data_IF_846718188449
#
_entry.id   IF_846718188449
#
_cell.length_a   1.000
_cell.length_b   1.000
_cell.length_c   1.000
_cell.angle_alpha   90.00
_cell.angle_beta   90.00
_cell.angle_gamma   90.00
#
_symmetry.space_group_name_H-M   'P 1'
#
loop_
_entity.id
_entity.type
_entity.pdbx_description
1 polymer ?
#
# COMPACT_ATOMS: atom_id res chain seq x y z
N UNK A 1 -10.34 14.32 -24.51
CA UNK A 1 -11.41 13.04 -24.57
C UNK A 1 -12.03 13.51 -23.79
N UNK A 2 -13.46 13.26 -23.21
CA UNK A 2 -14.32 13.46 -22.14
C UNK A 2 -14.21 11.89 -21.15
N UNK A 3 -13.46 11.96 -20.67
CA UNK A 3 -13.51 10.47 -19.35
C UNK A 3 -14.74 10.06 -18.80
N UNK A 4 -15.71 8.81 -19.43
CA UNK A 4 -16.74 8.76 -18.57
C UNK A 4 -16.96 8.43 -17.02
N UNK A 5 -17.86 8.39 -16.50
CA UNK A 5 -17.71 7.89 -15.51
C UNK A 5 -17.40 6.23 -14.90
N UNK A 6 -18.09 5.61 -16.20
CA UNK A 6 -17.24 3.93 -15.73
C UNK A 6 -15.97 3.92 -16.37
N UNK A 7 -15.72 4.79 -17.27
CA UNK A 7 -13.73 4.72 -17.38
C UNK A 7 -13.08 5.09 -16.15
N UNK A 8 -13.42 6.24 -15.67
CA UNK A 8 -12.72 6.36 -13.99
C UNK A 8 -13.37 5.32 -12.83
N UNK A 9 -13.92 4.97 -13.11
CA UNK A 9 -14.40 3.71 -12.12
C UNK A 9 -13.11 2.26 -12.46
N UNK A 10 -13.29 1.99 -13.61
CA UNK A 10 -12.16 1.11 -14.54
C UNK A 10 -11.02 1.13 -14.35
N UNK A 11 -10.44 2.59 -14.22
CA UNK A 11 -8.86 3.39 -14.30
C UNK A 11 -8.66 3.13 -12.47
N UNK A 12 -9.83 2.87 -11.26
CA UNK A 12 -9.48 3.35 -10.12
C UNK A 12 -9.18 1.69 -9.46
N UNK A 13 -10.01 0.81 -10.17
CA UNK A 13 -10.18 -0.42 -10.16
C UNK A 13 -8.74 -1.09 -10.69
N UNK A 14 -8.36 -1.07 -11.69
CA UNK A 14 -6.87 -1.42 -12.22
C UNK A 14 -5.78 -0.75 -11.75
N UNK A 15 -5.65 0.66 -10.53
CA UNK A 15 -4.98 1.22 -10.02
C UNK A 15 -4.58 0.60 -8.50
N UNK A 16 -5.85 -0.58 -7.95
CA UNK A 16 -5.71 -1.60 -7.28
C UNK A 16 -4.73 -2.68 -7.44
N UNK A 17 -5.47 -3.26 -8.64
CA UNK A 17 -5.19 -4.52 -9.12
C UNK A 17 -3.37 -4.30 -9.43
N UNK A 18 -2.63 -3.38 -10.18
CA UNK A 18 -1.49 -2.88 -10.54
C UNK A 18 -0.20 -2.94 -9.02
N UNK A 19 -1.14 -3.20 -8.11
CA UNK A 19 -0.08 -3.34 -6.65
C UNK A 19 0.32 -4.51 -6.31
N UNK A 20 -0.72 -5.73 -7.48
CA UNK A 20 -0.26 -7.30 -7.17
C UNK A 20 0.51 -7.73 -7.71
N UNK A 21 0.92 -7.19 -9.30
CA UNK A 21 1.84 -7.77 -10.24
C UNK A 21 2.45 -7.00 -11.05
N UNK A 22 1.85 -5.59 -11.24
CA UNK A 22 1.99 -4.35 -12.06
C UNK A 22 3.26 -4.04 -12.62
N UNK A 23 3.88 -3.84 -13.65
CA UNK A 23 5.30 -3.65 -14.24
C UNK A 23 5.26 -1.78 -14.05
N UNK A 24 6.70 -1.32 -14.17
CA UNK A 24 6.77 0.03 -14.01
C UNK A 24 5.76 0.68 -15.39
N UNK A 25 5.66 0.01 -15.96
CA UNK A 25 5.07 0.31 -17.34
C UNK A 25 3.65 0.54 -17.44
N UNK A 26 3.02 -0.50 -16.49
CA UNK A 26 1.57 -0.75 -15.65
C UNK A 26 1.39 1.15 -14.98
N UNK A 27 2.32 1.01 -14.11
CA UNK A 27 1.87 2.71 -13.33
C UNK A 27 2.40 3.69 -14.24
N UNK A 28 2.94 3.71 -14.96
CA UNK A 28 3.11 4.86 -15.93
C UNK A 28 1.79 5.06 -16.75
N UNK A 29 1.34 3.97 -17.36
CA UNK A 29 0.11 4.17 -17.55
C UNK A 29 -1.50 4.97 -17.07
N UNK A 30 -1.38 4.27 -15.63
CA UNK A 30 -2.22 4.26 -14.81
C UNK A 30 -2.18 5.51 -13.85
N UNK A 31 -0.70 6.18 -13.46
CA UNK A 31 -0.67 6.63 -12.76
C UNK A 31 -0.03 8.26 -13.37
N UNK A 32 -0.85 9.53 -12.83
CA UNK A 32 -0.23 10.66 -13.43
C UNK A 32 1.18 11.24 -12.87
N UNK A 33 1.90 11.66 -13.57
CA UNK A 33 3.34 12.26 -13.35
C UNK A 33 3.75 12.97 -12.00
N UNK A 34 2.29 13.92 -11.82
CA UNK A 34 2.76 14.66 -10.60
C UNK A 34 1.56 13.77 -9.38
N UNK A 35 1.30 12.53 -9.54
CA UNK A 35 0.52 11.77 -8.61
C UNK A 35 1.14 11.81 -6.96
N UNK A 36 0.15 12.03 -6.16
CA UNK A 36 0.63 11.88 -4.61
C UNK A 36 -0.05 10.69 -3.87
N UNK A 37 0.46 9.94 -3.45
CA UNK A 37 0.07 8.81 -2.25
C UNK A 37 0.08 9.66 -0.81
N UNK A 38 -1.55 9.83 -0.49
CA UNK A 38 -1.33 10.44 0.99
C UNK A 38 -0.95 9.53 2.26
N UNK A 39 -0.89 8.22 2.07
CA UNK A 39 -0.67 7.31 2.70
C UNK A 39 1.32 6.96 3.25
N UNK A 40 1.74 7.15 1.97
CA UNK A 40 2.90 7.02 2.30
C UNK A 40 3.98 7.29 2.86
N UNK A 41 3.50 7.89 4.32
CA UNK A 41 3.59 8.81 5.74
C UNK A 41 4.98 7.99 6.29
N UNK A 42 4.26 6.41 6.20
CA UNK A 42 4.96 5.87 6.98
C UNK A 42 5.73 4.41 6.51
N UNK A 43 5.53 4.63 4.59
CA UNK A 43 5.96 3.84 3.73
C UNK A 43 7.79 3.93 3.25
N UNK A 44 8.72 3.52 3.02
CA UNK A 44 10.07 3.90 2.26
C UNK A 44 10.40 5.44 2.06
N UNK A 45 11.21 5.92 2.01
CA UNK A 45 11.03 7.62 1.45
C UNK A 45 11.25 7.31 0.17
N UNK A 46 11.26 6.55 -0.88
CA UNK A 46 11.23 6.05 -2.29
C UNK A 46 9.81 6.32 -2.74
N UNK A 47 8.47 5.73 -1.80
CA UNK A 47 7.36 5.86 -1.84
C UNK A 47 6.36 7.46 -1.95
N UNK A 48 7.59 8.34 -0.96
CA UNK A 48 6.67 9.20 -0.38
C UNK A 48 7.28 10.71 -1.65
N UNK A 49 7.74 10.11 -3.58
CA UNK A 49 7.69 10.98 -4.35
C UNK A 49 6.30 11.19 -4.65
N UNK A 50 6.56 11.54 -6.17
CA UNK A 50 5.24 12.02 -6.78
C UNK A 50 5.34 11.18 -7.86
N UNK A 51 4.27 10.69 -8.60
CA UNK A 51 4.07 9.56 -9.74
C UNK A 51 4.32 8.18 -9.72
N UNK A 52 4.16 7.62 -10.78
CA UNK A 52 4.57 6.37 -11.52
C UNK A 52 5.40 5.85 -10.18
N UNK A 53 6.77 6.18 -10.62
CA UNK A 53 7.94 5.64 -10.05
C UNK A 53 7.56 5.02 -7.87
N UNK A 54 7.14 6.45 -7.52
CA UNK A 54 6.90 6.21 -6.75
C UNK A 54 5.82 5.49 -6.12
N UNK A 55 4.57 5.36 -6.48
CA UNK A 55 3.88 4.39 -6.53
C UNK A 55 3.83 2.81 -6.65
N UNK A 56 4.84 2.66 -7.51
CA UNK A 56 5.33 1.52 -7.95
C UNK A 56 6.56 0.90 -6.86
N UNK A 57 7.27 1.83 -6.21
CA UNK A 57 8.06 1.51 -5.02
C UNK A 57 7.18 1.02 -3.72
N UNK A 58 6.00 1.80 -3.77
CA UNK A 58 5.15 1.16 -2.87
C UNK A 58 4.49 -0.42 -2.98
N UNK A 59 3.68 -0.17 -4.05
CA UNK A 59 3.96 -1.79 -4.49
C UNK A 59 4.87 -2.77 -4.37
N UNK A 60 6.06 -2.42 -5.04
CA UNK A 60 7.20 -3.60 -4.33
C UNK A 60 7.43 -3.86 -2.87
N UNK A 61 7.53 -2.73 -2.16
CA UNK A 61 7.08 -2.24 -0.32
C UNK A 61 6.18 -3.59 -0.01
N UNK A 62 5.26 -3.75 -0.52
CA UNK A 62 4.21 -4.28 0.01
C UNK A 62 4.36 -5.99 -0.56
N UNK A 63 4.76 -6.50 -1.75
CA UNK A 63 5.47 -7.29 -2.25
C UNK A 63 5.71 -8.34 -1.66
N UNK A 64 7.15 -7.23 -0.83
CA UNK A 64 8.34 -7.88 -0.22
C UNK A 64 7.87 -8.30 1.02
N UNK A 65 6.96 -7.52 1.78
CA UNK A 65 5.67 -7.70 2.91
C UNK A 65 5.07 -9.50 2.82
N UNK A 66 4.61 -9.49 1.94
CA UNK A 66 3.06 -10.23 1.80
C UNK A 66 3.22 -10.85 0.42
N UNK A 67 2.67 -12.30 0.38
CA UNK A 67 2.55 -13.32 -0.64
C UNK A 67 1.17 -13.58 -0.45
N UNK A 68 0.82 -13.98 -1.93
CA UNK A 68 -0.72 -14.09 -2.21
C UNK A 68 -1.88 -12.29 -2.17
N UNK A 69 -1.16 -11.38 -2.13
CA UNK A 69 -1.52 -10.16 -2.52
C UNK A 69 -3.02 -10.20 -3.09
N UNK A 70 -4.32 -9.60 -2.74
CA UNK A 70 -4.90 -9.91 -3.31
C UNK A 70 -6.42 -8.36 -2.91
N UNK A 71 -6.76 -7.66 -3.79
CA UNK A 71 -8.01 -6.89 -3.93
C UNK A 71 -9.31 -7.26 -4.05
N UNK A 72 -9.82 -7.83 -3.40
CA UNK A 72 -11.14 -8.29 -3.92
C UNK A 72 -12.22 -6.65 -3.92
N UNK A 73 -12.44 -6.14 -5.02
CA UNK A 73 -13.25 -5.22 -5.22
C UNK A 73 -14.93 -5.44 -4.80
N UNK A 74 -15.54 -4.60 -3.82
CA UNK A 74 -16.74 -5.06 -3.90
C UNK A 74 -17.73 -3.57 -4.40
N UNK A 75 -17.46 -2.46 -4.27
CA UNK A 75 -17.84 -1.28 -5.14
C UNK A 75 -17.12 -0.71 -5.05
N UNK A 76 -17.76 0.57 -6.49
CA UNK A 76 -16.89 1.68 -6.31
C UNK A 76 -18.15 2.66 -6.97
N UNK A 77 -17.82 3.79 -6.46
CA UNK A 77 -18.39 5.42 -6.84
C UNK A 77 -17.70 6.40 -7.27
N UNK A 78 -18.06 6.96 -7.72
CA UNK A 78 -17.90 8.01 -8.43
C UNK A 78 -18.64 9.37 -8.54
N UNK A 79 -18.21 10.31 -8.48
CA UNK A 79 -18.49 12.07 -8.15
C UNK A 79 -17.58 12.72 -8.97
N UNK A 80 -17.70 13.24 -9.95
CA UNK A 80 -17.22 14.50 -10.66
C UNK A 80 -15.82 13.40 -10.93
N UNK A 81 -14.49 14.04 -10.55
CA UNK A 81 -13.19 13.39 -10.64
C UNK A 81 -13.07 12.77 -9.46
N UNK A 82 -13.82 12.20 -8.37
CA UNK A 82 -13.09 11.41 -7.42
C UNK A 82 -13.94 9.99 -7.52
N UNK A 83 -13.18 8.99 -7.19
CA UNK A 83 -13.37 7.66 -7.58
C UNK A 83 -13.26 7.06 -5.76
N UNK A 84 -14.36 6.36 -5.23
CA UNK A 84 -14.22 5.73 -4.49
C UNK A 84 -14.21 4.06 -4.41
N UNK A 85 -13.17 3.11 -4.48
CA UNK A 85 -13.28 1.62 -4.11
C UNK A 85 -13.54 1.48 -2.61
N UNK A 86 -14.49 0.06 -2.34
CA UNK A 86 -14.26 -0.15 -1.99
C UNK A 86 -13.92 -1.44 -2.05
N UNK A 87 -13.30 -2.13 -1.06
CA UNK A 87 -12.53 -3.25 -1.31
C UNK A 87 -12.19 -4.75 0.14
N UNK A 88 -12.28 -5.74 0.35
CA UNK A 88 -11.08 -6.56 1.11
C UNK A 88 -9.66 -6.86 0.51
N UNK A 89 -8.64 -6.08 1.12
CA UNK A 89 -6.88 -6.32 0.94
C UNK A 89 -6.72 -7.60 1.77
N UNK A 90 -6.36 -8.57 1.20
CA UNK A 90 -6.02 -9.85 1.73
C UNK A 90 -4.62 -10.57 1.24
N UNK A 91 -3.53 -11.15 1.97
CA UNK A 91 -2.50 -11.50 2.24
C UNK A 91 -1.97 -12.69 2.80
N UNK A 92 -0.44 -13.19 2.49
CA UNK A 92 -0.11 -14.02 3.87
C UNK A 92 1.21 -13.10 3.99
N UNK A 93 1.62 -12.96 5.37
CA UNK A 93 2.70 -12.42 5.59
C UNK A 93 4.00 -13.46 5.81
N UNK A 94 5.11 -12.72 4.64
CA UNK A 94 5.66 -13.74 4.42
C UNK A 94 7.22 -13.06 4.67
N UNK A 95 7.21 -11.62 4.44
CA UNK A 95 8.41 -10.94 4.42
C UNK A 95 8.50 -10.41 6.17
N UNK A 96 9.66 -9.47 5.73
CA UNK A 96 9.52 -8.49 7.08
C UNK A 96 8.81 -7.20 6.17
N UNK A 97 7.90 -6.69 7.33
CA UNK A 97 7.36 -5.07 7.16
C UNK A 97 7.85 -3.77 8.20
N UNK A 98 8.41 -2.75 7.52
CA UNK A 98 8.77 -1.86 7.68
C UNK A 98 8.47 -0.81 7.57
N UNK A 99 8.01 -0.19 8.51
CA UNK A 99 7.74 1.29 8.95
C UNK A 99 8.98 2.57 9.35
N UNK A 100 8.76 3.31 8.83
CA UNK A 100 9.49 4.78 8.47
C UNK A 100 9.18 5.90 9.11
N UNK A 101 10.03 7.07 9.97
CA UNK A 101 9.69 8.04 10.45
C UNK A 101 9.92 9.29 9.11
N UNK A 102 9.75 10.56 9.27
CA UNK A 102 9.64 11.11 8.05
C UNK A 102 10.67 11.61 7.81
N UNK A 103 11.76 11.05 8.19
CA UNK A 103 13.67 11.27 7.69
C UNK A 103 14.07 9.72 7.25
N UNK A 104 13.24 9.07 6.78
CA UNK A 104 13.59 8.00 6.34
C UNK A 104 14.30 6.51 6.99
N UNK A 105 14.15 6.97 8.44
CA UNK A 105 14.56 6.09 9.12
C UNK A 105 13.31 4.65 9.79
N UNK A 106 13.93 3.35 9.70
CA UNK A 106 13.14 2.64 9.95
C UNK A 106 12.70 2.74 11.68
N UNK A 107 11.15 3.04 12.06
CA UNK A 107 11.02 2.59 13.01
C UNK A 107 10.21 1.71 13.67
N UNK A 108 9.86 1.07 12.72
CA UNK A 108 9.67 -0.50 13.35
C UNK A 108 9.41 -1.42 12.83
N UNK A 109 9.86 -2.47 12.57
CA UNK A 109 9.69 -3.67 11.74
C UNK A 109 8.75 -5.02 12.23
N UNK A 110 7.80 -5.48 11.88
CA UNK A 110 7.19 -7.04 11.95
C UNK A 110 7.71 -7.82 10.90
N UNK A 111 8.42 -8.71 11.53
CA UNK A 111 9.25 -9.82 10.94
C UNK A 111 7.92 -11.00 10.74
N UNK A 112 8.37 -11.53 9.61
CA UNK A 112 7.08 -12.77 9.10
C UNK A 112 6.39 -13.29 9.90
N UNK A 113 5.03 -13.86 10.05
CA UNK A 113 4.73 -14.16 10.90
C UNK A 113 4.02 -15.76 10.17
N UNK A 114 4.18 -15.40 8.80
CA UNK A 114 3.30 -16.70 8.01
C UNK A 114 1.77 -16.56 8.22
N UNK A 115 1.12 -15.94 8.86
CA UNK A 115 -0.18 -16.18 8.77
C UNK A 115 -0.64 -15.07 7.45
N UNK A 116 -2.14 -15.24 7.17
CA UNK A 116 -3.24 -14.51 6.71
C UNK A 116 -3.30 -13.60 7.18
N UNK A 117 -4.42 -12.63 6.31
CA UNK A 117 -5.11 -11.36 6.69
C UNK A 117 -5.96 -11.30 5.38
N UNK A 118 -7.33 -10.73 5.98
CA UNK A 118 -8.07 -9.97 5.05
C UNK A 118 -9.14 -9.09 5.70
N UNK A 119 -8.97 -8.19 5.69
CA UNK A 119 -9.90 -6.71 6.01
C UNK A 119 -10.07 -5.71 5.13
N UNK A 120 -10.98 -4.94 5.04
CA UNK A 120 -11.80 -3.97 4.10
C UNK A 120 -10.88 -2.83 4.25
N UNK A 121 -11.14 -2.19 3.04
CA UNK A 121 -10.22 -0.70 3.14
C UNK A 121 -11.13 -0.03 1.89
N UNK A 122 -11.27 1.06 1.97
CA UNK A 122 -12.12 2.00 1.39
C UNK A 122 -10.91 2.87 0.55
N UNK A 123 -10.85 3.13 -0.33
CA UNK A 123 -9.76 4.13 -1.37
C UNK A 123 -10.22 4.78 -1.89
N UNK A 124 -9.98 6.02 -1.39
CA UNK A 124 -10.42 7.61 -2.68
C UNK A 124 -9.28 8.00 -3.77
N UNK A 125 -9.80 7.85 -4.84
CA UNK A 125 -8.63 8.49 -5.80
C UNK A 125 -9.28 9.56 -6.67
N UNK A 126 -8.23 10.62 -7.14
CA UNK A 126 -8.53 11.41 -7.46
C UNK A 126 -8.09 11.13 -8.75
N UNK A 127 -8.89 11.51 -10.40
CA UNK A 127 -8.76 11.57 -11.62
C UNK A 127 -8.61 12.79 -12.36
N UNK A 128 -7.57 12.96 -12.98
CA UNK A 128 -7.18 13.99 -13.54
C UNK A 128 -6.53 13.59 -15.15
N UNK A 129 -6.42 13.81 -16.31
CA UNK A 129 -5.57 13.44 -17.52
C UNK A 129 -6.11 12.05 -17.65
N UNK A 130 -6.65 11.30 -17.39
CA UNK A 130 -7.35 9.67 -17.64
C UNK A 130 -6.50 9.25 -16.64
N UNK A 131 -5.59 9.63 -15.77
CA UNK A 131 -4.78 9.21 -15.00
C UNK A 131 -5.19 9.24 -13.24
N UNK A 132 -4.94 8.46 -12.38
CA UNK A 132 -4.65 8.56 -11.01
C UNK A 132 -3.88 9.99 -10.34
N UNK A 133 -4.30 11.04 -9.96
CA UNK A 133 -3.26 11.69 -9.28
C UNK A 133 -3.10 12.18 -7.98
N UNK A 134 -4.00 11.33 -7.31
CA UNK A 134 -4.23 11.35 -6.09
C UNK A 134 -4.89 10.44 -5.49
N UNK A 135 -4.02 9.67 -4.16
CA UNK A 135 -5.03 8.81 -3.98
C UNK A 135 -4.48 8.60 -1.99
N UNK A 136 -5.69 8.26 -1.41
CA UNK A 136 -5.76 8.21 -0.21
C UNK A 136 -6.60 6.71 0.80
N UNK A 137 -6.30 6.54 1.72
CA UNK A 137 -7.39 5.08 1.96
C UNK A 137 -7.89 5.61 3.65
N UNK A 138 -9.13 5.08 3.85
CA UNK A 138 -9.16 4.35 5.14
C UNK A 138 -8.99 2.64 5.40
N UNK A 139 -8.34 2.73 6.09
CA UNK A 139 -7.86 0.98 6.32
C UNK A 139 -8.13 0.42 7.24
N UNK A 140 -8.53 -0.86 8.05
CA UNK A 140 -8.65 -1.47 9.43
C UNK A 140 -7.00 -2.12 9.48
N UNK A 141 -6.12 -1.40 10.29
CA UNK A 141 -4.68 -1.71 10.15
C UNK A 141 -4.74 -2.27 11.71
N UNK A 142 -5.60 -1.93 12.29
CA UNK A 142 -5.80 -2.63 13.74
C UNK A 142 -6.49 -4.52 13.16
N UNK A 143 -7.71 -4.72 12.85
CA UNK A 143 -7.67 -5.59 12.21
C UNK A 143 -6.29 -7.10 11.29
N UNK A 144 -6.03 -6.26 10.26
CA UNK A 144 -4.70 -6.53 9.84
C UNK A 144 -3.71 -6.79 10.91
N UNK A 145 -3.25 -6.37 11.70
CA UNK A 145 -2.21 -6.08 12.98
C UNK A 145 -2.63 -7.54 13.82
N UNK A 146 -4.03 -7.30 14.33
CA UNK A 146 -4.44 -8.38 15.21
C UNK A 146 -4.04 -10.00 14.18
N UNK A 147 -4.61 -10.28 12.99
CA UNK A 147 -4.69 -11.32 12.25
C UNK A 147 -3.18 -11.20 12.07
N UNK A 148 -2.56 -10.83 11.57
CA UNK A 148 -1.03 -11.15 11.64
C UNK A 148 0.00 -11.22 12.76
N UNK A 149 -0.83 -11.19 14.27
CA UNK A 149 -0.22 -11.18 15.35
C UNK A 149 0.51 -10.17 15.62
N UNK A 150 0.36 -9.10 15.02
CA UNK A 150 1.40 -7.97 15.49
C UNK A 150 0.77 -7.53 16.92
N UNK A 151 -0.35 -7.37 17.10
CA UNK A 151 -1.41 -6.74 17.96
C UNK A 151 -2.40 -7.91 19.01
N UNK A 152 -2.28 -8.21 19.90
CA UNK A 152 -1.50 -7.30 21.57
C UNK A 152 0.17 -8.61 21.11
N UNK A 153 1.34 -8.29 20.66
CA UNK A 153 2.42 -9.20 20.38
C UNK A 153 2.60 -10.03 21.87
N UNK A 154 2.70 -11.13 21.44
CA UNK A 154 3.17 -12.07 22.08
C UNK A 154 5.10 -11.80 22.63
N UNK A 155 5.61 -11.93 23.69
CA UNK A 155 6.30 -11.84 24.46
C UNK A 155 7.59 -12.43 23.33
N UNK A 156 7.56 -13.33 23.09
CA UNK A 156 8.38 -14.09 21.76
C UNK A 156 8.48 -13.07 20.34
N UNK A 157 7.44 -12.33 20.46
CA UNK A 157 7.43 -11.90 18.84
C UNK A 157 7.95 -10.26 19.12
N UNK A 158 7.59 -9.71 20.68
CA UNK A 158 8.43 -8.04 20.41
C UNK A 158 9.68 -9.03 20.53
N UNK A 159 10.58 -9.53 21.11
CA UNK A 159 11.91 -9.68 21.14
C UNK A 159 12.09 -10.22 19.58
N UNK A 160 11.70 -10.86 18.64
CA UNK A 160 11.53 -10.98 17.71
C UNK A 160 11.92 -9.12 16.88
N UNK A 161 10.56 -8.51 16.67
CA UNK A 161 10.28 -7.29 16.26
C UNK A 161 11.33 -6.33 16.56
N UNK A 162 12.11 -6.30 17.80
CA UNK A 162 13.13 -5.62 18.58
C UNK A 162 14.88 -5.88 17.65
N UNK A 163 14.69 -6.86 17.74
CA UNK A 163 16.11 -7.83 17.00
C UNK A 163 15.83 -6.84 15.39
N UNK A 164 14.55 -7.07 14.76
CA UNK A 164 14.20 -7.11 13.30
C UNK A 164 14.24 -5.62 12.97
N UNK A 165 13.79 -4.53 14.13
CA UNK A 165 13.66 -2.91 14.01
C UNK A 165 15.34 -2.54 13.63
N UNK A 166 16.44 -3.06 15.07
CA UNK A 166 17.89 -2.95 15.21
C UNK A 166 18.64 -3.04 13.65
N UNK A 167 18.09 -4.47 13.38
CA UNK A 167 18.62 -4.53 11.47
C UNK A 167 18.46 -3.96 10.78
N UNK A 168 16.84 -3.28 11.10
CA UNK A 168 16.45 -2.33 9.33
C UNK A 168 17.48 -0.92 9.57
N UNK A 169 17.73 -0.49 11.03
CA UNK A 169 18.12 0.57 11.26
C UNK A 169 19.94 0.67 11.07
N UNK A 170 20.16 -0.57 11.09
CA UNK A 170 21.69 -0.70 10.59
C UNK A 170 21.99 -0.81 9.22
N UNK A 171 21.02 -1.18 8.54
CA UNK A 171 21.10 -0.90 7.20
C UNK A 171 21.15 -0.13 6.21
N UNK A 172 20.33 1.08 6.56
CA UNK A 172 20.14 2.51 6.43
C UNK A 172 21.10 3.61 6.82
N UNK A 173 22.12 2.94 8.03
CA UNK A 173 23.30 3.91 8.13
C UNK A 173 24.04 4.28 6.99
N UNK A 174 24.46 5.36 6.42
CA UNK A 174 25.34 5.63 5.55
C UNK A 174 26.80 4.88 5.44
#
# INVERSE_FOLDING_TARGET
MTTTRSDQQRLAVRSMQIMVDGTPADFEDVVHPDARNREAVAEPPACRGRGPAAFYATALWLRRAFSDLNWEIHDTVSDGDLVVVHCTMSGRQTGTMISYDADGRPTQAFPATGRRFATTQTHWLRIADGRVIEHWANRDDLGTGSQLGWMPPSPRYLIRMMLATRRARRNVRP
#
